data_IF_670195408377
#
_entry.id   IF_670195408377
#
_cell.length_a   1.000
_cell.length_b   1.000
_cell.length_c   1.000
_cell.angle_alpha   90.00
_cell.angle_beta   90.00
_cell.angle_gamma   90.00
#
_symmetry.space_group_name_H-M   'P 1'
#
loop_
_entity.id
_entity.type
_entity.pdbx_description
1 polymer ?
#
# COMPACT_ATOMS: atom_id res chain seq x y z
N UNK A 1 3.96 -26.89 1.75
CA UNK A 1 3.85 -26.13 2.67
C UNK A 1 4.99 -24.88 1.46
N UNK A 2 4.86 -23.61 0.72
CA UNK A 2 5.58 -23.27 -0.27
C UNK A 2 6.51 -22.16 0.64
N UNK A 3 8.01 -22.00 0.66
CA UNK A 3 8.81 -20.79 0.98
C UNK A 3 8.56 -19.78 1.09
N UNK A 4 7.82 -18.94 1.78
CA UNK A 4 7.92 -17.69 1.95
C UNK A 4 8.93 -17.35 2.40
N UNK A 5 9.94 -16.32 1.33
CA UNK A 5 10.68 -15.87 1.50
C UNK A 5 10.30 -14.42 2.25
N UNK A 6 11.42 -14.08 3.16
CA UNK A 6 10.92 -12.83 3.99
C UNK A 6 10.95 -11.54 3.23
N UNK A 7 11.59 -11.62 1.99
CA UNK A 7 11.52 -10.39 0.54
C UNK A 7 9.80 -10.36 0.33
N UNK A 8 9.24 -11.37 0.16
CA UNK A 8 7.93 -11.54 -0.17
C UNK A 8 6.86 -11.05 1.19
N UNK A 9 7.40 -11.67 2.16
CA UNK A 9 6.81 -11.51 3.10
C UNK A 9 6.19 -9.81 3.78
N UNK A 10 7.68 -8.93 3.47
CA UNK A 10 7.62 -7.69 3.41
C UNK A 10 6.89 -6.81 2.48
N UNK A 11 6.69 -6.83 1.47
CA UNK A 11 6.15 -6.66 0.56
C UNK A 11 4.47 -6.79 0.91
N UNK A 12 4.49 -8.09 0.88
CA UNK A 12 2.77 -8.59 1.48
C UNK A 12 2.69 -7.90 2.59
N UNK A 13 2.96 -7.42 3.14
CA UNK A 13 2.57 -6.89 4.64
C UNK A 13 2.43 -5.57 4.59
N UNK A 14 3.35 -4.49 3.80
CA UNK A 14 3.48 -3.39 3.55
C UNK A 14 2.38 -3.40 2.50
N UNK A 15 1.88 -3.86 1.31
CA UNK A 15 0.63 -3.08 0.35
C UNK A 15 -0.70 -3.76 1.36
N UNK A 16 -0.69 -5.08 2.28
CA UNK A 16 -1.90 -4.84 2.75
C UNK A 16 -2.13 -3.95 4.02
N UNK A 17 -0.51 -3.08 3.96
CA UNK A 17 -1.17 -1.59 5.08
C UNK A 17 -1.57 -0.28 4.67
N UNK A 18 -1.19 -0.14 3.26
CA UNK A 18 -1.70 0.66 2.32
C UNK A 18 -2.93 0.45 2.17
N UNK A 19 -3.63 -0.47 2.25
CA UNK A 19 -5.32 -0.28 1.42
C UNK A 19 -6.11 -1.31 2.77
N UNK A 20 -6.78 -0.01 3.19
CA UNK A 20 -7.52 -0.05 4.08
C UNK A 20 -8.75 -1.19 4.06
N UNK A 21 -9.12 -1.68 3.04
CA UNK A 21 -10.32 -2.51 3.01
C UNK A 21 -10.31 -3.59 3.71
N UNK A 22 -9.31 -4.33 4.40
CA UNK A 22 -9.26 -5.25 5.26
C UNK A 22 -8.85 -4.88 6.72
N UNK A 23 -10.09 -5.00 7.64
CA UNK A 23 -9.40 -4.74 9.08
C UNK A 23 -8.20 -4.82 9.54
N UNK A 24 -7.34 -4.49 10.19
CA UNK A 24 -6.15 -4.29 10.85
C UNK A 24 -5.82 -5.97 12.12
N UNK A 25 -6.48 -6.29 12.31
CA UNK A 25 -6.50 -7.31 13.41
C UNK A 25 -6.86 -8.77 12.63
N UNK A 26 -7.44 -8.71 11.07
CA UNK A 26 -7.60 -9.81 10.26
C UNK A 26 -6.08 -10.18 9.88
N UNK A 27 -5.32 -8.72 9.42
CA UNK A 27 -4.45 -9.12 8.82
C UNK A 27 -3.13 -9.55 9.81
N UNK A 28 -3.07 -8.73 11.54
CA UNK A 28 -2.39 -9.50 12.62
C UNK A 28 -2.57 -11.10 12.46
N UNK A 29 -4.03 -11.23 12.56
CA UNK A 29 -3.77 -12.82 12.66
C UNK A 29 -2.96 -13.45 11.60
N UNK A 30 -3.69 -13.41 10.31
CA UNK A 30 -2.72 -13.79 8.96
C UNK A 30 -1.37 -14.25 9.12
N UNK A 31 -0.83 -12.82 9.57
CA UNK A 31 0.59 -12.60 9.76
C UNK A 31 1.27 -13.45 11.14
N UNK A 32 0.29 -13.22 11.71
CA UNK A 32 0.52 -14.21 12.82
C UNK A 32 0.84 -16.01 12.84
N UNK A 33 0.10 -16.15 12.06
CA UNK A 33 0.16 -18.24 10.91
C UNK A 33 1.43 -18.12 10.24
N UNK A 34 2.24 -16.81 10.31
CA UNK A 34 3.28 -17.05 9.18
C UNK A 34 5.11 -16.87 9.92
N UNK A 35 5.57 -17.50 10.03
CA UNK A 35 7.11 -17.01 10.23
C UNK A 35 8.12 -15.90 10.26
N UNK A 36 7.06 -15.04 9.85
CA UNK A 36 7.63 -13.52 10.05
C UNK A 36 8.27 -13.76 11.61
N UNK A 37 9.73 -12.80 11.60
CA UNK A 37 10.00 -12.14 12.61
C UNK A 37 9.39 -11.29 13.26
N UNK A 38 9.45 -11.36 14.35
CA UNK A 38 8.18 -9.80 15.07
C UNK A 38 8.73 -8.27 14.60
N UNK A 39 10.40 -8.76 14.82
CA UNK A 39 10.74 -7.44 14.27
C UNK A 39 10.77 -6.75 13.06
N UNK A 40 10.48 -7.38 12.52
CA UNK A 40 10.11 -7.31 10.96
C UNK A 40 8.88 -6.79 11.24
N UNK A 41 7.82 -7.65 11.02
CA UNK A 41 6.32 -7.25 11.48
C UNK A 41 6.25 -5.90 11.76
N UNK A 42 7.13 -5.43 12.93
CA UNK A 42 6.89 -3.99 13.52
C UNK A 42 7.14 -3.10 12.68
N UNK A 43 8.40 -3.09 11.95
CA UNK A 43 8.99 -2.17 11.89
C UNK A 43 8.43 -1.59 9.93
N UNK A 44 7.90 -3.11 9.76
CA UNK A 44 7.15 -2.89 8.47
C UNK A 44 5.71 -2.47 8.53
N UNK A 45 5.22 -2.61 9.63
CA UNK A 45 3.79 -2.22 9.55
C UNK A 45 4.04 -0.27 10.42
N UNK A 46 4.91 0.25 10.87
CA UNK A 46 5.15 1.13 11.47
C UNK A 46 4.92 2.19 9.74
N UNK A 47 6.02 1.98 9.22
CA UNK A 47 6.59 2.46 8.02
C UNK A 47 5.00 2.39 6.96
N UNK A 48 4.16 1.21 6.84
CA UNK A 48 3.30 0.59 6.32
C UNK A 48 1.96 1.64 6.72
N UNK A 49 2.03 2.13 8.02
CA UNK A 49 0.76 2.48 8.31
C UNK A 49 1.23 3.86 7.96
N UNK A 50 2.22 5.21 8.91
CA UNK A 50 2.31 6.05 8.64
C UNK A 50 2.43 6.45 7.03
N UNK A 51 2.74 5.75 6.15
CA UNK A 51 2.21 6.53 4.36
C UNK A 51 1.33 5.97 4.24
N UNK A 52 0.13 5.05 4.74
CA UNK A 52 -0.96 4.96 4.37
C UNK A 52 -1.76 6.39 5.46
N UNK A 53 -1.94 6.47 6.75
CA UNK A 53 -2.08 7.67 7.22
C UNK A 53 -1.82 8.77 6.60
N UNK A 54 -0.81 9.12 6.00
CA UNK A 54 -0.15 10.59 5.08
C UNK A 54 -1.02 10.35 3.82
N UNK A 55 -1.37 9.58 2.90
CA UNK A 55 -2.32 9.50 2.18
C UNK A 55 -3.44 9.47 2.25
N UNK A 56 -4.52 8.75 3.05
CA UNK A 56 -5.53 8.98 3.72
C UNK A 56 -6.02 10.36 4.26
N UNK A 57 -5.22 10.54 5.20
CA UNK A 57 -5.69 12.15 5.80
C UNK A 57 -5.62 12.93 4.32
N UNK A 58 -4.23 12.89 3.41
CA UNK A 58 -4.70 13.85 2.59
C UNK A 58 -5.76 13.81 1.94
N UNK A 59 -6.15 12.52 0.90
CA UNK A 59 -7.34 12.04 0.14
C UNK A 59 -8.59 12.85 0.94
N UNK A 60 -9.01 12.24 2.27
CA UNK A 60 -10.00 12.52 3.32
C UNK A 60 -9.68 14.35 3.09
N UNK A 61 -8.75 14.50 3.62
CA UNK A 61 -8.80 16.75 3.62
C UNK A 61 -9.45 17.07 2.25
N UNK A 62 -9.01 16.39 0.87
CA UNK A 62 -9.25 16.67 -0.36
C UNK A 62 -10.79 16.75 -0.85
N UNK A 63 -11.25 15.65 -0.70
CA UNK A 63 -12.84 14.57 -0.62
C UNK A 63 -14.01 16.06 0.62
N UNK A 64 -13.09 16.41 1.46
CA UNK A 64 -14.21 17.01 2.58
C UNK A 64 -13.99 18.70 1.96
N UNK A 65 -13.12 18.87 0.67
CA UNK A 65 -13.16 20.30 -0.18
C UNK A 65 -14.12 20.57 -0.89
N UNK A 66 -14.63 18.68 -1.64
CA UNK A 66 -15.97 18.86 -2.85
C UNK A 66 -17.02 18.92 -1.79
N UNK A 67 -17.23 20.35 -2.48
CA UNK A 67 -18.74 20.84 -1.82
C UNK A 67 -19.54 20.98 -3.15
N UNK A 68 -19.54 20.61 -4.61
CA UNK A 68 -20.12 20.00 -5.38
C UNK A 68 -19.69 19.40 -6.06
N UNK A 69 -20.96 17.99 -6.53
CA UNK A 69 -20.33 16.68 -7.56
C UNK A 69 -19.36 17.77 -9.08
N UNK A 70 -19.04 18.79 -9.66
CA UNK A 70 -18.37 20.02 -10.55
C UNK A 70 -17.18 19.50 -9.78
N UNK A 71 -17.13 19.27 -8.72
CA UNK A 71 -15.44 19.70 -7.98
C UNK A 71 -14.83 18.80 -8.37
N UNK A 72 -15.33 16.99 -8.90
CA UNK A 72 -15.34 15.97 -8.84
C UNK A 72 -14.04 15.84 -10.33
N UNK A 73 -14.92 16.66 -11.48
CA UNK A 73 -14.32 16.49 -12.46
C UNK A 73 -13.72 17.69 -12.66
N UNK A 74 -13.27 18.48 -11.75
CA UNK A 74 -11.84 19.61 -11.81
C UNK A 74 -10.49 18.50 -11.99
N UNK A 75 -9.61 19.47 -13.05
CA UNK A 75 -8.26 18.67 -13.30
C UNK A 75 -7.78 17.83 -12.50
N UNK A 76 -7.59 18.46 -11.40
CA UNK A 76 -6.97 18.50 -10.17
C UNK A 76 -7.37 17.33 -9.76
N UNK A 77 -8.53 16.75 -9.48
CA UNK A 77 -9.06 15.78 -8.70
C UNK A 77 -9.54 14.30 -10.06
N UNK A 78 -9.21 14.76 -10.92
CA UNK A 78 -8.99 13.70 -12.28
C UNK A 78 -7.53 13.29 -12.01
N UNK A 79 -6.59 13.79 -12.24
CA UNK A 79 -5.08 13.69 -11.97
C UNK A 79 -4.56 13.06 -11.05
N UNK A 80 -5.26 12.96 -9.62
CA UNK A 80 -5.43 12.18 -8.44
C UNK A 80 -5.67 10.76 -8.52
N UNK A 81 -6.90 10.94 -9.15
CA UNK A 81 -7.40 9.79 -9.26
C UNK A 81 -6.74 8.71 -10.74
N UNK A 82 -5.90 9.46 -11.33
CA UNK A 82 -5.75 8.49 -12.42
C UNK A 82 -3.60 8.64 -11.86
N UNK A 83 -3.14 9.27 -11.18
CA UNK A 83 -2.37 9.32 -10.01
C UNK A 83 -2.27 7.91 -9.55
N UNK A 84 -3.75 7.57 -8.39
CA UNK A 84 -4.26 6.56 -7.76
C UNK A 84 -4.23 5.59 -8.37
N UNK A 85 -4.93 5.45 -10.25
CA UNK A 85 -4.47 3.99 -10.31
C UNK A 85 -3.55 3.49 -11.15
N UNK A 86 -2.78 4.78 -11.86
CA UNK A 86 -1.15 4.50 -12.19
C UNK A 86 -0.08 3.99 -11.48
N UNK A 87 -0.20 4.79 -10.35
CA UNK A 87 0.73 4.38 -9.41
C UNK A 87 0.94 2.56 -9.33
N UNK A 88 0.18 1.56 -8.45
CA UNK A 88 0.14 0.25 -8.49
C UNK A 88 0.73 -0.37 -9.55
N UNK A 89 0.51 -0.09 -11.24
CA UNK A 89 0.78 -0.56 -12.19
C UNK A 89 2.41 0.11 -12.56
N UNK A 90 3.09 1.60 -11.93
CA UNK A 90 4.10 1.81 -11.96
C UNK A 90 5.13 1.35 -11.25
N UNK A 91 4.66 1.28 -9.85
CA UNK A 91 5.30 0.21 -8.74
C UNK A 91 5.37 -1.16 -9.40
N UNK A 92 4.51 -1.96 -9.74
CA UNK A 92 4.75 -3.04 -9.73
C UNK A 92 5.65 -3.81 -11.32
N UNK A 93 5.84 -2.32 -12.10
CA UNK A 93 6.85 -2.04 -13.16
C UNK A 93 7.91 -2.52 -12.65
N UNK A 94 8.59 -1.02 -11.76
CA UNK A 94 9.73 -0.90 -11.46
C UNK A 94 10.16 -1.93 -10.50
N UNK A 95 9.52 -2.33 -9.71
CA UNK A 95 9.67 -4.02 -8.95
C UNK A 95 10.18 -5.18 -9.50
N UNK A 96 9.56 -5.55 -11.18
CA UNK A 96 9.73 -6.28 -12.04
C UNK A 96 10.71 -6.34 -12.22
N UNK A 97 11.65 -4.71 -12.93
CA UNK A 97 12.79 -4.86 -13.35
C UNK A 97 13.59 -4.59 -12.53
N UNK A 98 13.72 -4.43 -11.53
CA UNK A 98 14.48 -4.41 -10.50
C UNK A 98 15.12 -6.03 -10.25
N UNK A 99 14.02 -6.60 -10.41
CA UNK A 99 14.11 -8.26 -9.82
C UNK A 99 14.50 -9.10 -11.10
N UNK A 100 14.48 -8.71 -12.13
CA UNK A 100 14.88 -9.33 -13.42
C UNK A 100 16.60 -9.26 -13.02
N UNK A 101 16.96 -7.99 -13.07
CA UNK A 101 18.41 -7.65 -13.08
C UNK A 101 19.30 -8.76 -11.45
N UNK A 102 18.29 -8.93 -10.44
CA UNK A 102 19.19 -9.96 -9.44
C UNK A 102 19.13 -11.24 -10.04
N UNK A 103 18.22 -11.94 -11.02
CA UNK A 103 18.26 -13.36 -11.56
C UNK A 103 19.01 -13.59 -12.64
N UNK A 104 19.72 -11.97 -13.34
CA UNK A 104 21.15 -12.67 -14.20
C UNK A 104 22.44 -12.56 -13.64
#
# INVERSE_FOLDING_TARGET
MKEWSAKVSFIYLFGLRLVPVFPFFMINLLMGLTKMKVTTFYWVSQVGMFAGTVVYVNAGTQLGKIKSLAGILSPTVLGSFILLGLFPLVAKKIVSTVRNKENE
#
